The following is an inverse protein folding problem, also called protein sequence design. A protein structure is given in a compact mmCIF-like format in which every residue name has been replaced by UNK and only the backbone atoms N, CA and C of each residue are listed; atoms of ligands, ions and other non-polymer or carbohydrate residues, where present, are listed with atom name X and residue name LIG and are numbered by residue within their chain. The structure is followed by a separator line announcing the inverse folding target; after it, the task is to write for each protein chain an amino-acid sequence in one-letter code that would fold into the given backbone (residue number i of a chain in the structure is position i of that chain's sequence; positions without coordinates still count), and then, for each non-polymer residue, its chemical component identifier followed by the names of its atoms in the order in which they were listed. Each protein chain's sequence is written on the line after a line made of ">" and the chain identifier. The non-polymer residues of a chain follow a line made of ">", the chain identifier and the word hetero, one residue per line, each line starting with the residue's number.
data_IF_137952899719
#
_entry.id   IF_137952899719
#
_cell.length_a   1.000
_cell.length_b   1.000
_cell.length_c   1.000
_cell.angle_alpha   90.00
_cell.angle_beta   90.00
_cell.angle_gamma   90.00
#
_symmetry.space_group_name_H-M   'P 1'
#
loop_
_entity.id
_entity.type
_entity.pdbx_description
1 polymer ?
#
# COMPACT_ATOMS: atom_id res chain seq x y z
N UNK A 1 1.03 34.58 -0.58
CA UNK A 1 1.73 33.11 -1.14
C UNK A 1 3.10 32.91 -1.91
N UNK A 2 4.35 32.04 -1.54
CA UNK A 2 5.14 31.87 -2.18
C UNK A 2 5.08 30.91 -2.98
N UNK A 3 5.35 30.67 -4.20
CA UNK A 3 5.11 30.42 -5.25
C UNK A 3 6.48 28.90 -5.36
N UNK A 4 6.35 28.30 -5.30
CA UNK A 4 7.41 27.20 -5.57
C UNK A 4 8.02 26.86 -6.80
N UNK A 5 8.53 26.98 -7.16
CA UNK A 5 9.75 26.24 -8.52
C UNK A 5 10.14 25.06 -8.17
N UNK A 6 10.31 24.30 -9.81
CA UNK A 6 10.29 23.07 -10.11
C UNK A 6 10.93 22.61 -9.00
N UNK A 7 12.47 23.15 -8.78
CA UNK A 7 13.56 22.40 -8.04
C UNK A 7 13.10 22.16 -6.68
N UNK A 8 12.20 23.20 -6.15
CA UNK A 8 11.89 23.22 -4.43
C UNK A 8 10.64 22.46 -4.63
N UNK A 9 9.71 22.01 -5.44
CA UNK A 9 8.78 20.94 -6.01
C UNK A 9 9.12 19.39 -5.46
N UNK A 10 10.27 18.93 -6.40
CA UNK A 10 11.39 18.14 -6.97
C UNK A 10 11.89 17.52 -5.22
N UNK A 11 12.34 18.77 -4.89
CA UNK A 11 12.87 18.31 -3.23
C UNK A 11 11.78 18.26 -2.14
N UNK A 12 10.76 18.91 -2.21
CA UNK A 12 9.41 18.30 -1.43
C UNK A 12 8.66 17.23 -1.40
N UNK A 13 8.99 16.41 -2.80
CA UNK A 13 8.52 15.53 -3.10
C UNK A 13 9.21 14.63 -2.69
N UNK A 14 10.81 14.55 -3.21
CA UNK A 14 11.54 13.70 -2.58
C UNK A 14 11.61 13.70 -1.01
N UNK A 15 11.68 14.47 -0.42
CA UNK A 15 11.79 14.59 1.37
C UNK A 15 10.73 13.60 1.35
N UNK A 16 9.52 14.06 1.14
CA UNK A 16 8.03 13.24 1.86
C UNK A 16 8.21 11.85 0.99
N UNK A 17 8.92 11.32 -0.01
CA UNK A 17 8.81 9.96 -0.59
C UNK A 17 10.49 9.68 0.22
N UNK A 18 11.20 9.88 1.53
CA UNK A 18 11.92 9.29 2.31
C UNK A 18 13.12 8.73 1.39
N UNK A 19 13.83 10.29 0.21
CA UNK A 19 14.71 9.23 -0.95
C UNK A 19 15.40 10.81 -0.18
N UNK A 20 15.80 11.48 -0.03
CA UNK A 20 17.00 12.37 0.41
C UNK A 20 17.60 12.02 1.45
N UNK A 21 17.09 11.21 2.57
CA UNK A 21 17.82 10.78 3.32
C UNK A 21 16.79 9.44 3.75
N UNK A 22 17.57 8.68 4.63
CA UNK A 22 17.16 7.43 4.78
C UNK A 22 16.34 8.43 6.57
N UNK A 23 15.13 7.84 6.77
CA UNK A 23 14.58 8.23 7.71
C UNK A 23 14.90 6.94 8.91
N UNK A 24 14.86 7.28 10.11
CA UNK A 24 14.45 6.47 11.44
C UNK A 24 12.81 7.21 11.62
N UNK A 25 12.24 5.48 11.34
CA UNK A 25 10.89 5.77 10.93
C UNK A 25 10.36 4.29 11.05
N UNK A 26 9.04 4.06 11.92
CA UNK A 26 8.85 2.50 12.06
C UNK A 26 8.40 2.16 10.50
N UNK A 27 8.73 0.93 9.98
CA UNK A 27 7.99 0.19 8.78
C UNK A 27 6.80 0.54 8.52
N UNK A 28 5.79 0.13 9.90
CA UNK A 28 4.24 0.44 8.90
C UNK A 28 3.74 2.19 9.03
N UNK A 29 4.41 2.88 9.89
CA UNK A 29 4.37 4.49 9.96
C UNK A 29 4.35 4.42 8.47
N UNK A 30 6.04 4.36 7.90
CA UNK A 30 6.58 4.35 6.16
C UNK A 30 5.68 3.83 5.40
N UNK A 31 5.04 2.87 5.57
CA UNK A 31 3.99 2.30 4.40
C UNK A 31 2.87 3.00 4.07
N UNK A 32 2.30 3.71 5.71
CA UNK A 32 1.38 4.76 5.79
C UNK A 32 1.64 6.24 4.89
N UNK A 33 2.92 6.58 5.15
CA UNK A 33 3.40 7.43 5.06
C UNK A 33 3.73 7.99 3.22
N UNK A 34 4.38 6.61 2.82
CA UNK A 34 4.03 7.02 1.69
C UNK A 34 3.01 5.91 0.68
N UNK A 35 1.83 6.42 1.38
CA UNK A 35 0.63 5.98 0.77
C UNK A 35 0.27 5.15 -0.29
N UNK A 36 1.48 3.62 0.74
CA UNK A 36 1.58 2.19 0.18
C UNK A 36 2.75 2.52 -0.74
N UNK A 37 3.05 1.09 -1.09
CA UNK A 37 4.35 0.85 -2.13
C UNK A 37 4.14 0.00 -2.62
N UNK A 38 4.40 0.02 -4.28
CA UNK A 38 4.17 -1.09 -4.83
C UNK A 38 4.49 -2.51 -4.64
N UNK A 39 4.07 -3.67 -5.03
CA UNK A 39 4.05 -4.86 -4.45
C UNK A 39 3.62 -5.80 -5.11
N UNK A 40 3.96 -5.65 -6.71
CA UNK A 40 3.64 -6.54 -8.13
C UNK A 40 4.29 -7.70 -7.51
N UNK A 41 5.51 -7.56 -7.89
CA UNK A 41 6.82 -8.67 -7.05
C UNK A 41 6.97 -8.78 -5.39
N UNK A 42 6.77 -9.68 -4.96
CA UNK A 42 7.11 -9.86 -3.28
C UNK A 42 8.06 -9.09 -3.03
N UNK A 43 9.28 -8.74 -3.48
CA UNK A 43 10.76 -8.08 -3.21
C UNK A 43 10.37 -6.69 -3.21
N UNK A 44 9.64 -6.34 -3.72
CA UNK A 44 9.43 -4.77 -4.58
C UNK A 44 9.56 -4.09 -3.04
N UNK A 45 8.59 -4.13 -2.21
CA UNK A 45 8.48 -3.65 -0.75
C UNK A 45 9.58 -3.51 -0.11
N UNK A 46 10.41 -4.60 0.06
CA UNK A 46 11.50 -5.28 1.05
C UNK A 46 12.64 -3.84 0.26
N UNK A 47 12.58 -3.79 -1.21
CA UNK A 47 13.88 -3.38 -1.52
C UNK A 47 13.48 -1.88 -0.98
N UNK A 48 11.96 -1.35 -1.62
CA UNK A 48 11.53 0.17 -1.08
C UNK A 48 11.73 0.40 0.05
N UNK A 49 11.27 -0.15 0.77
CA UNK A 49 11.71 0.44 2.11
C UNK A 49 13.32 0.35 2.59
N UNK A 50 13.75 -0.58 2.21
CA UNK A 50 15.32 -0.44 2.57
C UNK A 50 15.82 0.52 1.86
N UNK A 51 16.03 1.64 0.88
CA UNK A 51 16.43 2.27 0.16
C UNK A 51 15.74 3.49 0.89
N UNK A 52 14.47 3.60 2.14
CA UNK A 52 14.71 4.89 2.53
C UNK A 52 14.18 4.76 3.84
N UNK A 53 14.43 3.58 4.91
CA UNK A 53 14.43 3.74 5.66
C UNK A 53 15.86 3.55 6.57
N UNK A 54 16.13 4.06 7.76
CA UNK A 54 17.67 3.85 8.25
C UNK A 54 17.48 2.06 9.49
N UNK A 55 18.52 1.64 9.48
CA UNK A 55 18.10 0.23 10.31
C UNK A 55 17.29 -0.45 9.47
N UNK A 56 16.63 -0.64 8.00
CA UNK A 56 15.37 -1.31 7.93
C UNK A 56 15.93 -3.33 7.99
N UNK A 57 15.11 -3.76 8.92
CA UNK A 57 15.19 -4.96 9.06
C UNK A 57 13.62 -5.46 8.17
N UNK A 58 13.90 -6.58 6.98
CA UNK A 58 13.19 -7.19 6.38
C UNK A 58 12.11 -8.13 7.35
N UNK A 59 12.54 -8.47 8.18
CA UNK A 59 11.91 -9.41 9.44
C UNK A 59 10.79 -8.84 10.01
N UNK A 60 10.89 -7.56 10.30
CA UNK A 60 9.54 -6.67 10.81
C UNK A 60 8.67 -6.59 9.71
N UNK A 61 8.92 -6.13 8.28
CA UNK A 61 8.44 -6.32 7.45
C UNK A 61 7.51 -7.56 7.01
N UNK A 62 8.12 -8.65 7.36
CA UNK A 62 7.82 -9.89 6.92
C UNK A 62 6.76 -10.77 7.95
N UNK A 63 6.93 -10.11 9.28
CA UNK A 63 5.78 -10.36 10.58
C UNK A 63 5.02 -9.44 10.51
N UNK A 64 4.72 -8.07 9.84
CA UNK A 64 3.52 -7.26 9.86
C UNK A 64 2.54 -7.66 8.62
N UNK A 65 3.19 -8.50 7.48
CA UNK A 65 2.84 -9.45 6.39
C UNK A 65 2.01 -10.53 7.01
N UNK A 66 2.83 -11.43 8.36
CA UNK A 66 1.72 -12.77 8.59
C UNK A 66 1.04 -12.27 9.39
N UNK A 67 0.79 -11.43 10.36
CA UNK A 67 0.24 -10.54 11.28
C UNK A 67 -1.19 -9.96 10.65
N UNK A 68 -0.66 -9.75 9.51
CA UNK A 68 -1.81 -8.74 8.55
C UNK A 68 -2.03 -7.31 8.99
N UNK A 69 -0.87 -6.77 9.77
CA UNK A 69 -0.52 -5.27 10.17
C UNK A 69 -0.88 -4.03 8.45
N UNK A 70 0.15 -5.35 7.79
CA UNK A 70 0.20 -4.82 6.28
C UNK A 70 -0.20 -5.53 5.39
N UNK A 71 -1.21 -5.29 4.24
CA UNK A 71 -1.93 -6.48 3.12
C UNK A 71 -1.51 -5.76 1.68
N UNK A 72 -1.54 -6.42 1.03
CA UNK A 72 -1.45 -6.87 -0.57
C UNK A 72 -2.51 -7.01 -1.22
N UNK A 73 -2.82 -5.82 -1.60
CA UNK A 73 -4.04 -5.46 -2.59
C UNK A 73 -4.03 -4.97 -3.97
N UNK A 74 -4.90 -6.19 -4.73
CA UNK A 74 -4.82 -4.96 -6.08
C UNK A 74 -5.17 -3.14 -5.74
N UNK A 75 -4.68 -2.60 -6.61
CA UNK A 75 -4.00 -0.77 -6.04
C UNK A 75 -4.82 -0.02 -7.50
N UNK A 76 -4.32 1.10 -7.52
CA UNK A 76 -4.05 2.17 -8.31
C UNK A 76 -3.81 1.62 -9.72
N UNK A 77 -4.21 1.87 -10.60
CA UNK A 77 -3.53 1.31 -12.25
C UNK A 77 -3.87 -0.05 -12.18
N UNK A 78 -4.46 -1.01 -11.35
CA UNK A 78 -4.24 -2.44 -11.43
C UNK A 78 -3.55 -2.71 -11.22
N UNK A 79 -2.21 -2.60 -10.19
CA UNK A 79 -1.09 -3.36 -9.96
C UNK A 79 -1.22 -3.40 -8.48
N UNK A 80 -0.94 -4.51 -7.74
CA UNK A 80 -0.60 -4.69 -6.63
C UNK A 80 -0.28 -3.73 -5.66
N UNK A 81 -0.56 -3.75 -4.49
CA UNK A 81 0.18 -2.68 -3.52
C UNK A 81 0.09 -3.45 -2.27
N UNK A 82 1.30 -2.70 -1.35
CA UNK A 82 1.29 -2.80 0.06
C UNK A 82 0.98 -1.82 0.72
N UNK A 83 -0.08 -1.97 1.52
CA UNK A 83 -0.66 -0.80 2.46
C UNK A 83 -0.58 -1.55 3.70
N UNK A 84 -1.30 -0.28 4.77
CA UNK A 84 -1.54 -0.75 6.36
C UNK A 84 -3.24 -1.12 6.18
N UNK A 85 -3.09 -2.15 7.32
CA UNK A 85 -4.66 -2.89 7.36
C UNK A 85 -5.36 -1.74 7.36
N UNK A 86 -5.39 -0.84 8.36
CA UNK A 86 -6.07 0.50 8.68
C UNK A 86 -6.77 1.18 7.55
N UNK A 87 -5.49 1.81 6.60
CA UNK A 87 -5.68 2.67 5.15
C UNK A 87 -6.51 1.85 3.78
N UNK A 88 -7.00 0.36 3.86
CA UNK A 88 -6.80 0.00 3.31
C UNK A 88 -8.34 -0.23 2.84
N UNK A 89 -9.43 -0.03 3.84
CA UNK A 89 -10.70 0.64 3.16
C UNK A 89 -10.73 2.16 2.79
N UNK A 90 -10.03 2.81 2.93
CA UNK A 90 -10.18 4.39 2.66
C UNK A 90 -9.89 4.29 0.68
N UNK A 91 -8.63 3.32 0.82
CA UNK A 91 -7.70 3.41 -0.50
C UNK A 91 -8.99 2.61 -1.67
N UNK A 92 -9.34 1.50 -0.86
CA UNK A 92 -10.15 0.85 -1.76
C UNK A 92 -11.99 1.81 -2.12
N UNK A 93 -12.78 2.57 -1.42
CA UNK A 93 -13.32 3.13 -1.85
C UNK A 93 -13.18 4.73 -2.34
N UNK A 94 -11.91 5.22 -2.57
CA UNK A 94 -11.37 6.13 -3.24
C UNK A 94 -11.33 5.78 -4.89
N UNK A 95 -11.64 4.27 -4.91
CA UNK A 95 -11.00 3.39 -6.55
C UNK A 95 -12.74 3.88 -7.50
N UNK A 96 -12.83 4.66 -8.39
CA UNK A 96 -14.17 4.59 -9.32
C UNK A 96 -14.67 3.43 -9.52
N UNK A 97 -14.07 2.07 -9.37
CA UNK A 97 -14.43 0.90 -9.84
C UNK A 97 -15.00 -0.02 -8.64
N UNK A 98 -14.68 0.69 -7.41
CA UNK A 98 -14.55 -0.74 -6.19
C UNK A 98 -15.93 -1.02 -6.22
N UNK A 99 -16.14 -2.49 -6.23
CA UNK A 99 -17.37 -3.12 -5.89
C UNK A 99 -17.43 -2.48 -4.35
N UNK A 100 -18.60 -2.67 -3.53
CA UNK A 100 -18.97 -1.93 -2.22
C UNK A 100 -18.06 -3.25 -1.18
N UNK A 101 -17.40 -2.51 -0.45
CA UNK A 101 -17.10 -3.83 0.81
C UNK A 101 -17.94 -4.28 1.49
N UNK A 102 -17.95 -5.42 1.24
CA UNK A 102 -18.96 -6.54 1.70
C UNK A 102 -19.39 -7.17 0.86
N UNK A 103 -19.71 -6.83 -0.69
CA UNK A 103 -20.01 -7.45 -1.91
C UNK A 103 -19.45 -9.06 -1.87
N UNK A 104 -19.35 -9.94 -1.16
CA UNK A 104 -19.78 -11.91 -0.98
C UNK A 104 -20.00 -11.82 -2.67
N UNK A 105 -18.69 -12.30 -3.31
CA UNK A 105 -18.71 -12.69 -4.70
C UNK A 105 -19.21 -14.12 -4.78
N UNK A 106 -19.96 -14.09 -4.44
CA UNK A 106 -21.20 -15.79 -5.34
C UNK A 106 -20.37 -16.15 -5.93
N UNK A 107 -20.08 -17.67 -5.61
CA UNK A 107 -18.82 -18.61 -7.05
C UNK A 107 -20.90 -18.71 -8.10
N UNK A 108 -20.50 -18.75 -9.12
CA UNK A 108 -21.06 -18.98 -10.23
C UNK A 108 -21.61 -20.23 -10.28
N UNK A 109 -23.08 -20.13 -10.04
CA UNK A 109 -23.72 -21.93 -9.96
C UNK A 109 -24.62 -21.87 -8.83
N UNK A 110 -23.94 -20.80 -8.04
CA UNK A 110 -25.20 -21.38 -6.34
C UNK A 110 -26.86 -20.89 -6.96
N UNK A 111 -27.77 -21.66 -7.89
CA UNK A 111 -28.86 -21.49 -7.28
C UNK A 111 -29.25 -22.01 -8.63
N UNK A 112 -30.00 -23.38 -8.58
CA UNK A 112 -31.26 -24.08 -9.30
C UNK A 112 -31.27 -25.38 -8.73
N UNK A 113 -31.44 -25.70 -7.56
CA UNK A 113 -31.85 -27.33 -7.40
C UNK A 113 -32.80 -27.03 -6.46
N UNK A 114 -33.91 -27.43 -7.33
CA UNK A 114 -35.21 -26.86 -6.66
C UNK A 114 -36.01 -28.44 -6.40
N UNK A 115 -36.87 -29.01 -5.26
CA UNK A 115 -37.06 -29.83 -4.98
C UNK A 115 -38.11 -30.60 -5.98
N UNK A 116 -38.03 -31.88 -6.61
CA UNK A 116 -38.83 -32.86 -6.94
C UNK A 116 -39.65 -32.55 -8.84
#
# INVERSE_FOLDING_TARGET
>A
MTVLGTRALNRATLARQLLLERADMPVLDAVAHLCGLQAQEPQEPFVGLWSRLDGFDPAVLSGLLADRGVVRIPLMRRTVHLLTAGDTLAWRSARPDAAPAGARRLPPGAGRGGPG
#
